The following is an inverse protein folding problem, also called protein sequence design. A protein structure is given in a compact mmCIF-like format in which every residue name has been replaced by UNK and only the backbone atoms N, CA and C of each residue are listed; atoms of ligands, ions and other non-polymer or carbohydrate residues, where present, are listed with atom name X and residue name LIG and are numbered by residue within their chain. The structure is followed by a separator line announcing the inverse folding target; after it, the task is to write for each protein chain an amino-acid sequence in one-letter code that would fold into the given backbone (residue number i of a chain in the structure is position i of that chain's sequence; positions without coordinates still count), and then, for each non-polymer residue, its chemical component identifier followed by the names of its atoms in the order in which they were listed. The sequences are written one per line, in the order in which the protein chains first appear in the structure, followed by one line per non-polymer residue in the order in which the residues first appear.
data_IF_814106493239
#
_entry.id   IF_814106493239
#
_cell.length_a   1.000
_cell.length_b   1.000
_cell.length_c   1.000
_cell.angle_alpha   90.00
_cell.angle_beta   90.00
_cell.angle_gamma   90.00
#
_symmetry.space_group_name_H-M   'P 1'
#
loop_
_entity.id
_entity.type
_entity.pdbx_description
1 polymer ?
#
# COMPACT_ATOMS: atom_id res chain seq x y z
N UNK A 1 14.57 -14.64 -17.62
CA UNK A 1 12.82 -14.05 -18.09
C UNK A 1 12.04 -14.07 -16.20
N UNK A 2 12.21 -13.14 -15.60
CA UNK A 2 11.97 -12.83 -14.14
C UNK A 2 10.70 -12.38 -14.49
N UNK A 3 9.48 -12.93 -14.88
CA UNK A 3 8.43 -12.25 -13.81
C UNK A 3 7.57 -12.59 -13.23
N UNK A 4 7.93 -12.01 -11.68
CA UNK A 4 7.60 -12.03 -10.82
C UNK A 4 6.15 -11.32 -10.48
N UNK A 5 5.71 -11.56 -10.14
CA UNK A 5 4.06 -10.84 -9.58
C UNK A 5 3.66 -11.23 -7.81
N UNK A 6 3.16 -9.76 -7.07
CA UNK A 6 3.03 -9.99 -5.57
C UNK A 6 1.38 -10.21 -5.41
N UNK A 7 1.17 -11.14 -4.28
CA UNK A 7 -0.09 -11.13 -4.26
C UNK A 7 -0.06 -11.31 -2.53
N UNK A 8 -1.05 -10.39 -1.75
CA UNK A 8 -1.24 -10.07 -0.22
C UNK A 8 -2.65 -10.01 -0.25
N UNK A 9 -2.85 -10.69 0.78
CA UNK A 9 -4.40 -9.89 1.81
C UNK A 9 -4.38 -9.25 3.22
N UNK A 10 -5.65 -8.51 3.15
CA UNK A 10 -5.37 -7.50 4.58
C UNK A 10 -4.21 -6.77 5.03
N UNK A 11 -3.26 -7.28 6.27
CA UNK A 11 -2.44 -6.82 6.25
C UNK A 11 -1.08 -7.36 5.60
N UNK A 12 -0.97 -8.48 4.66
CA UNK A 12 -0.06 -9.00 3.50
C UNK A 12 -0.44 -8.50 2.61
N UNK A 13 -2.01 -7.60 2.27
CA UNK A 13 -1.89 -7.08 1.10
C UNK A 13 -1.35 -5.55 1.50
N UNK A 14 -1.22 -4.72 2.58
CA UNK A 14 -0.06 -3.93 2.84
C UNK A 14 1.22 -4.16 1.98
N UNK A 15 1.89 -5.35 2.79
CA UNK A 15 3.58 -5.13 2.93
C UNK A 15 3.69 -5.43 1.44
N UNK A 16 2.99 -6.10 0.49
CA UNK A 16 2.89 -6.31 -1.55
C UNK A 16 3.05 -5.19 -1.80
N UNK A 17 1.75 -4.11 -1.20
CA UNK A 17 1.60 -2.94 -1.99
C UNK A 17 3.58 -2.01 -1.58
N UNK A 18 3.66 -1.93 -0.01
CA UNK A 18 4.87 -1.03 0.62
C UNK A 18 6.10 -1.64 -0.65
N UNK A 19 6.52 -3.14 -0.55
CA UNK A 19 7.66 -3.87 -1.15
C UNK A 19 7.20 -2.84 -2.61
N UNK A 20 6.07 -3.37 -3.26
CA UNK A 20 5.56 -3.09 -4.64
C UNK A 20 5.92 -1.93 -5.41
N UNK A 21 5.72 -0.82 -4.67
CA UNK A 21 5.70 0.45 -5.03
C UNK A 21 6.97 1.20 -4.96
N UNK A 22 8.10 0.81 -3.95
CA UNK A 22 9.08 1.05 -3.50
C UNK A 22 9.89 0.04 -2.82
N UNK A 23 11.00 -1.11 -3.83
CA UNK A 23 11.51 -2.07 -3.54
C UNK A 23 12.55 -1.69 -3.01
N UNK A 24 13.56 -0.56 -3.43
CA UNK A 24 14.40 -0.24 -3.00
C UNK A 24 14.42 1.06 -1.83
N UNK A 25 13.32 0.59 -1.11
CA UNK A 25 13.66 2.12 0.11
C UNK A 25 14.61 1.65 0.92
N UNK A 26 15.31 2.83 1.77
CA UNK A 26 16.12 2.31 2.11
C UNK A 26 15.90 1.65 4.18
N UNK A 27 14.79 1.78 4.04
CA UNK A 27 14.12 0.70 5.20
C UNK A 27 14.11 -0.91 5.18
N UNK A 28 14.10 -1.08 3.67
CA UNK A 28 13.93 -2.71 2.90
C UNK A 28 15.59 -2.83 2.88
N UNK A 29 16.64 -1.84 2.80
CA UNK A 29 17.89 -2.27 2.65
C UNK A 29 18.55 -3.18 3.80
N UNK A 30 19.09 -4.24 4.05
CA UNK A 30 20.14 -4.67 5.19
C UNK A 30 21.29 -3.88 5.37
N UNK A 31 21.49 -3.36 6.35
CA UNK A 31 22.66 -2.57 6.66
C UNK A 31 24.32 -3.14 6.18
N UNK A 32 24.42 -4.13 6.08
CA UNK A 32 26.15 -4.65 5.57
C UNK A 32 25.63 -5.33 3.71
N UNK A 33 24.74 -5.45 3.20
CA UNK A 33 24.88 -5.78 2.12
C UNK A 33 24.76 -4.61 0.72
N UNK A 34 25.72 -5.52 -0.20
CA UNK A 34 26.25 -4.64 -1.47
C UNK A 34 24.71 -4.04 -1.77
N UNK A 35 24.07 -2.65 -2.23
CA UNK A 35 23.23 -1.99 -2.47
C UNK A 35 23.13 -2.87 -4.00
N UNK A 36 22.06 -3.96 -3.86
CA UNK A 36 21.55 -4.65 -4.81
C UNK A 36 20.16 -4.16 -5.35
N UNK A 37 19.81 -3.48 -6.82
CA UNK A 37 18.77 -2.86 -7.46
C UNK A 37 17.95 -3.77 -7.30
N UNK A 38 16.50 -4.13 -6.69
CA UNK A 38 15.96 -5.01 -6.53
C UNK A 38 14.75 -4.30 -7.71
N UNK A 39 14.46 -4.93 -8.64
CA UNK A 39 13.52 -4.83 -9.48
C UNK A 39 12.29 -4.61 -9.32
N UNK A 40 11.32 -3.79 -9.79
CA UNK A 40 9.69 -3.74 -9.26
C UNK A 40 9.10 -5.14 -9.70
N UNK A 41 8.10 -5.78 -9.21
CA UNK A 41 7.30 -6.78 -9.53
C UNK A 41 5.97 -6.13 -10.63
N UNK A 42 6.05 -7.25 -11.95
CA UNK A 42 5.34 -7.20 -13.02
C UNK A 42 3.85 -6.67 -12.66
N UNK A 43 3.09 -7.09 -11.56
CA UNK A 43 2.04 -6.27 -11.15
C UNK A 43 1.73 -7.04 -9.41
N UNK A 44 0.83 -6.45 -9.18
CA UNK A 44 0.75 -6.70 -7.49
C UNK A 44 -0.96 -7.56 -7.58
N UNK A 45 -1.66 -8.19 -6.72
CA UNK A 45 -2.71 -8.28 -6.56
C UNK A 45 -2.76 -8.27 -4.88
N UNK A 46 -3.82 -6.89 -4.59
CA UNK A 46 -4.24 -6.67 -3.16
C UNK A 46 -5.90 -7.21 -2.96
N UNK A 47 -5.58 -8.46 -2.02
CA UNK A 47 -6.67 -8.60 -1.54
C UNK A 47 -7.00 -7.99 0.09
N UNK A 48 -8.40 -7.37 -0.06
CA UNK A 48 -9.03 -6.05 1.01
C UNK A 48 -7.69 -5.36 1.74
N UNK A 49 -6.84 -4.99 0.99
CA UNK A 49 -5.71 -4.45 1.77
C UNK A 49 -5.89 -3.56 2.75
N UNK A 50 -5.13 -3.62 4.03
CA UNK A 50 -4.89 -2.54 4.53
C UNK A 50 -3.74 -1.16 3.98
N UNK A 51 -4.27 -0.45 2.79
CA UNK A 51 -3.38 0.48 1.88
C UNK A 51 -3.08 1.52 3.34
N UNK A 52 -4.06 1.85 4.11
CA UNK A 52 -3.98 3.41 4.64
C UNK A 52 -4.08 2.66 6.47
N UNK A 53 -2.93 2.11 6.93
CA UNK A 53 -2.62 1.88 8.46
C UNK A 53 -3.68 2.84 9.41
N UNK A 54 -3.12 3.94 8.94
CA UNK A 54 -3.46 5.52 9.87
C UNK A 54 -5.26 5.43 9.74
N UNK A 55 -5.71 5.40 8.49
CA UNK A 55 -7.18 5.20 8.18
C UNK A 55 -7.81 4.21 9.19
N UNK A 56 -7.12 3.21 9.10
CA UNK A 56 -7.80 1.88 9.52
C UNK A 56 -7.54 2.04 10.90
N UNK A 57 -6.67 2.70 11.68
CA UNK A 57 -6.61 2.56 12.87
C UNK A 57 -7.35 3.48 13.41
N UNK A 58 -7.95 4.67 13.28
CA UNK A 58 -8.89 5.61 13.62
C UNK A 58 -10.34 5.11 13.17
N UNK A 59 -10.66 4.13 11.91
CA UNK A 59 -11.94 3.58 11.82
C UNK A 59 -12.07 2.45 13.13
N UNK A 60 -10.58 2.16 13.06
CA UNK A 60 -10.81 0.87 14.86
C UNK A 60 -11.38 1.26 16.09
N UNK A 61 -10.64 2.16 16.02
CA UNK A 61 -11.00 3.11 17.60
C UNK A 61 -12.82 3.58 17.50
N UNK A 62 -12.65 4.36 16.38
CA UNK A 62 -14.30 5.10 16.47
C UNK A 62 -15.65 3.42 16.14
N UNK A 63 -14.95 2.13 15.53
CA UNK A 63 -15.93 1.35 15.72
C UNK A 63 -15.79 0.09 17.05
N UNK A 64 -14.99 0.94 17.72
CA UNK A 64 -14.60 -0.11 18.90
C UNK A 64 -14.17 -1.43 18.99
N UNK A 65 -13.48 -1.63 17.88
CA UNK A 65 -12.76 -3.17 17.58
C UNK A 65 -10.87 -3.13 18.02
N UNK A 66 -11.61 -3.20 19.42
CA UNK A 66 -10.07 -3.48 20.40
C UNK A 66 -8.77 -4.25 20.06
N UNK A 67 -9.30 -5.75 19.33
CA UNK A 67 -8.21 -6.05 18.75
C UNK A 67 -7.51 -5.70 17.93
N UNK A 68 -8.43 -4.91 16.66
CA UNK A 68 -7.77 -4.11 15.34
C UNK A 68 -6.57 -2.88 16.03
N UNK A 69 -7.21 -2.25 17.07
CA UNK A 69 -6.45 -0.90 17.70
C UNK A 69 -5.25 -1.61 18.30
N UNK A 70 -5.41 -2.45 19.01
CA UNK A 70 -3.71 -3.50 19.50
C UNK A 70 -3.34 -3.94 18.87
N UNK A 71 -3.61 -4.53 17.88
CA UNK A 71 -2.91 -5.06 16.45
C UNK A 71 -1.83 -4.24 15.70
N UNK A 72 -2.82 -2.41 15.49
CA UNK A 72 -1.93 -1.89 14.74
C UNK A 72 -1.06 -1.38 15.32
N UNK A 73 -1.49 -0.93 16.92
CA UNK A 73 0.04 -0.36 17.76
C UNK A 73 0.49 -0.95 18.06
N UNK A 74 0.71 -2.24 18.04
CA UNK A 74 1.62 -3.46 18.49
C UNK A 74 2.61 -3.70 17.32
N UNK A 75 2.13 -3.07 16.26
CA UNK A 75 3.26 -3.15 14.81
C UNK A 75 4.01 -2.01 14.60
N UNK A 76 3.29 -1.09 14.85
CA UNK A 76 3.74 0.07 14.45
C UNK A 76 3.91 1.20 15.28
N UNK A 77 3.79 0.73 16.62
CA UNK A 77 4.44 1.52 17.66
C UNK A 77 3.80 3.30 18.36
N UNK A 78 3.61 4.12 16.84
CA UNK A 78 2.87 5.15 16.54
C UNK A 78 2.34 5.28 15.32
N UNK A 79 1.23 6.56 15.47
CA UNK A 79 0.19 7.04 14.66
C UNK A 79 1.22 7.89 13.65
N UNK A 80 2.13 8.22 13.41
CA UNK A 80 3.03 8.74 12.81
C UNK A 80 3.99 7.64 12.10
N UNK A 81 3.99 6.75 12.59
CA UNK A 81 4.71 5.62 12.20
C UNK A 81 3.85 4.72 11.19
N UNK A 82 2.38 4.75 11.46
CA UNK A 82 1.50 4.53 10.86
C UNK A 82 1.09 5.56 9.48
N UNK A 83 1.07 6.41 9.50
CA UNK A 83 0.89 7.73 8.25
C UNK A 83 1.81 6.97 7.55
N UNK A 84 3.49 7.30 7.99
CA UNK A 84 4.52 7.62 7.38
C UNK A 84 4.12 6.36 6.02
N UNK A 85 3.56 4.54 6.84
CA UNK A 85 3.34 3.17 5.98
C UNK A 85 2.29 3.35 5.59
N UNK A 86 1.20 4.59 5.20
CA UNK A 86 -0.02 4.76 4.22
C UNK A 86 0.20 4.94 3.02
N UNK A 87 0.66 3.65 2.01
CA UNK A 87 -0.09 3.61 0.83
C UNK A 87 -0.02 4.96 -0.22
N UNK A 88 -1.56 5.84 0.12
CA UNK A 88 -1.76 6.86 -0.81
C UNK A 88 -0.86 7.91 -0.24
N UNK A 89 -0.61 8.01 1.19
CA UNK A 89 0.49 9.11 1.27
C UNK A 89 1.41 8.84 0.43
N UNK A 90 2.52 7.76 0.90
CA UNK A 90 3.56 7.29 -0.17
C UNK A 90 3.58 7.63 -1.61
N UNK A 91 2.46 7.76 -1.97
CA UNK A 91 2.26 7.81 -3.54
C UNK A 91 2.21 9.63 -3.78
N UNK A 92 1.39 10.23 -2.94
CA UNK A 92 0.98 11.08 -3.14
C UNK A 92 2.40 12.55 -2.56
N UNK A 93 2.99 11.86 -1.43
CA UNK A 93 4.67 12.71 -1.51
C UNK A 93 5.38 12.40 -2.43
N UNK A 94 5.74 11.15 -2.88
CA UNK A 94 6.54 10.98 -4.47
C UNK A 94 5.92 11.70 -5.21
N UNK A 95 4.70 11.68 -5.64
CA UNK A 95 4.48 12.72 -6.68
C UNK A 95 4.74 14.36 -6.35
N UNK A 96 4.35 15.19 -5.45
CA UNK A 96 4.18 16.15 -4.83
C UNK A 96 5.94 16.75 -4.93
N UNK A 97 6.96 15.58 -4.93
CA UNK A 97 8.23 15.87 -4.87
C UNK A 97 8.63 15.82 -6.28
N UNK A 98 8.19 15.59 -6.95
CA UNK A 98 8.51 15.55 -8.40
C UNK A 98 8.10 16.22 -9.21
N UNK A 99 6.56 16.96 -8.82
CA UNK A 99 6.33 18.43 -9.56
C UNK A 99 6.76 19.64 -9.15
N UNK A 100 7.05 19.44 -7.74
CA UNK A 100 7.83 20.41 -7.36
C UNK A 100 9.38 21.11 -7.71
N UNK A 101 10.26 20.20 -8.70
CA UNK A 101 11.49 19.91 -8.77
C UNK A 101 11.93 20.98 -9.51
N UNK A 102 12.09 22.15 -9.75
CA UNK A 102 12.58 22.74 -10.55
C UNK A 102 14.49 23.30 -9.62
N UNK A 103 15.51 22.19 -9.62
CA UNK A 103 16.68 22.74 -9.05
C UNK A 103 17.51 21.70 -9.38
N UNK A 104 19.05 21.85 -10.21
CA UNK A 104 20.19 21.67 -10.04
C UNK A 104 20.67 20.28 -8.29
N UNK A 105 20.58 19.47 -8.84
CA UNK A 105 21.93 18.49 -9.07
C UNK A 105 21.80 17.06 -9.46
N UNK A 106 22.64 16.83 -9.43
CA UNK A 106 23.31 15.48 -10.60
C UNK A 106 22.62 14.86 -10.36
N UNK A 107 21.73 14.15 -9.33
CA UNK A 107 21.58 13.17 -8.85
C UNK A 107 20.12 12.73 -9.52
N UNK A 108 19.90 11.72 -10.57
CA UNK A 108 18.74 11.52 -11.37
C UNK A 108 17.72 11.08 -10.30
N UNK A 109 16.38 12.19 -10.16
CA UNK A 109 15.52 11.65 -9.32
C UNK A 109 15.02 9.96 -9.76
N UNK A 110 15.35 9.15 -9.68
CA UNK A 110 14.15 8.19 -9.72
C UNK A 110 12.91 8.09 -10.03
N UNK A 111 12.04 8.59 -11.21
CA UNK A 111 10.30 8.30 -10.87
C UNK A 111 10.14 7.14 -9.97
N UNK A 112 9.16 7.24 -9.04
CA UNK A 112 8.23 6.73 -8.54
C UNK A 112 7.61 5.81 -9.98
N UNK A 113 7.95 3.95 -10.27
CA UNK A 113 7.17 3.46 -11.00
C UNK A 113 5.65 3.01 -10.64
N UNK A 114 4.68 3.24 -10.55
CA UNK A 114 3.55 1.70 -10.14
C UNK A 114 3.58 0.60 -11.09
N UNK A 115 3.53 -0.13 -10.45
CA UNK A 115 2.77 -1.54 -11.03
C UNK A 115 1.99 -1.91 -11.25
N UNK A 116 1.20 -2.55 -12.29
CA UNK A 116 -0.44 -2.65 -12.56
C UNK A 116 -0.94 -3.56 -11.21
N UNK A 117 -2.36 -2.99 -10.62
CA UNK A 117 -2.48 -3.30 -9.63
C UNK A 117 -3.78 -3.45 -9.84
N UNK A 118 -4.31 -5.20 -9.44
CA UNK A 118 -5.33 -5.59 -9.09
C UNK A 118 -5.37 -5.42 -7.45
N UNK A 119 -7.40 -5.15 -7.02
CA UNK A 119 -7.73 -5.03 -5.69
C UNK A 119 -8.85 -5.33 -6.03
N UNK A 120 -8.58 -6.38 -4.99
CA UNK A 120 -10.23 -7.32 -4.58
C UNK A 120 -11.29 -6.71 -3.56
N UNK A 121 -11.81 -6.20 -3.17
CA UNK A 121 -12.74 -5.73 -2.38
C UNK A 121 -14.08 -6.13 -2.03
N UNK A 122 -14.25 -6.96 -0.64
CA UNK A 122 -15.39 -7.02 -0.03
C UNK A 122 -16.54 -6.30 0.04
N UNK A 123 -17.37 -6.43 -0.11
CA UNK A 123 -19.00 -5.26 0.13
C UNK A 123 -19.01 -4.90 1.71
N UNK A 124 -19.06 -5.84 2.73
CA UNK A 124 -19.33 -6.11 3.80
C UNK A 124 -18.10 -6.28 4.97
N UNK A 125 -17.11 -5.63 4.79
CA UNK A 125 -15.82 -5.32 5.18
C UNK A 125 -15.98 -4.89 6.10
N UNK A 126 -15.74 -5.21 7.56
CA UNK A 126 -16.02 -5.02 8.89
C UNK A 126 -14.69 -4.63 9.41
N UNK A 127 -13.49 -4.69 8.17
CA UNK A 127 -11.99 -5.23 9.21
C UNK A 127 -11.14 -3.67 8.35
N UNK A 128 -11.71 -3.51 6.99
CA UNK A 128 -11.36 -2.41 6.31
C UNK A 128 -12.33 -1.61 5.37
N UNK A 129 -12.74 -0.82 6.07
CA UNK A 129 -13.93 0.55 5.04
C UNK A 129 -13.44 0.65 3.33
N UNK A 130 -14.92 0.79 2.66
CA UNK A 130 -14.18 0.27 1.35
C UNK A 130 -13.38 2.10 0.69
N UNK A 131 -14.03 3.10 2.07
CA UNK A 131 -13.12 4.35 1.97
C UNK A 131 -11.39 4.03 1.59
N UNK A 132 -10.62 3.17 2.61
CA UNK A 132 -9.30 2.83 2.56
C UNK A 132 -9.09 2.58 1.36
N UNK A 133 -9.75 1.94 0.43
CA UNK A 133 -9.30 1.42 -1.17
C UNK A 133 -9.42 2.46 -2.19
N UNK A 134 -10.76 3.15 -1.74
CA UNK A 134 -10.61 4.30 -2.37
C UNK A 134 -9.84 5.54 -2.26
N UNK A 135 -9.00 5.63 -1.83
CA UNK A 135 -8.26 6.53 -1.61
C UNK A 135 -6.84 5.87 -2.26
N UNK A 136 -6.69 4.15 -1.89
CA UNK A 136 -5.08 3.74 -2.20
C UNK A 136 -5.71 4.34 -4.40
N UNK A 137 -6.93 3.92 -4.62
CA UNK A 137 -7.34 4.34 -6.34
C UNK A 137 -6.84 5.58 -6.71
N UNK A 138 -7.28 6.52 -5.61
CA UNK A 138 -7.16 8.20 -5.80
C UNK A 138 -5.81 7.98 -5.89
N UNK A 139 -4.69 7.87 -5.35
CA UNK A 139 -3.13 8.24 -5.07
C UNK A 139 -2.57 7.07 -6.61
N UNK A 140 -3.22 6.51 -6.97
CA UNK A 140 -2.94 5.30 -7.85
C UNK A 140 -3.37 6.32 -9.34
N UNK A 141 -4.28 6.67 -9.32
CA UNK A 141 -4.83 7.47 -10.61
C UNK A 141 -3.97 8.70 -11.01
N UNK A 142 -3.21 9.70 -9.67
CA UNK A 142 -2.88 10.59 -9.59
C UNK A 142 -0.94 10.93 -10.33
N UNK A 143 -0.88 9.56 -10.85
CA UNK A 143 0.33 8.91 -11.74
C UNK A 143 -0.43 9.06 -13.00
N UNK A 144 0.66 8.76 -14.03
CA UNK A 144 -0.01 9.20 -15.84
C UNK A 144 -0.04 7.51 -16.03
N UNK A 145 1.26 6.96 -15.31
CA UNK A 145 1.47 5.20 -16.25
C UNK A 145 0.61 5.02 -14.91
N UNK A 146 -0.20 5.06 -13.86
CA UNK A 146 -1.38 4.23 -12.88
C UNK A 146 -2.07 3.67 -13.44
N UNK A 147 -2.06 2.33 -13.83
CA UNK A 147 -2.71 0.88 -14.16
C UNK A 147 -3.51 0.59 -12.70
N UNK A 148 -4.36 0.57 -12.48
CA UNK A 148 -5.26 -0.71 -11.76
C UNK A 148 -6.62 -0.66 -12.32
N UNK A 149 -7.07 -2.52 -11.75
CA UNK A 149 -8.28 -3.19 -11.93
C UNK A 149 -8.94 -3.22 -10.08
N UNK A 150 -10.34 -3.27 -10.57
CA UNK A 150 -10.84 -3.35 -9.22
C UNK A 150 -11.84 -4.27 -9.52
N UNK A 151 -12.13 -5.14 -8.19
CA UNK A 151 -13.12 -6.65 -8.20
C UNK A 151 -13.77 -6.28 -7.19
N UNK A 152 -15.19 -6.06 -6.86
CA UNK A 152 -16.19 -5.66 -5.73
C UNK A 152 -16.75 -6.89 -5.93
N UNK A 153 -16.93 -7.84 -4.61
CA UNK A 153 -17.78 -8.53 -4.06
C UNK A 153 -19.04 -7.69 -3.08
N UNK A 154 -19.97 -7.67 -3.42
CA UNK A 154 -21.49 -7.29 -2.68
C UNK A 154 -21.47 -8.29 -1.88
N UNK A 155 -21.91 -7.99 -0.30
CA UNK A 155 -22.41 -8.56 0.17
C UNK A 155 -21.10 -9.64 1.09
N UNK A 156 -20.06 -9.75 0.14
CA UNK A 156 -18.99 -10.83 1.16
C UNK A 156 -18.38 -9.79 2.54
N UNK A 157 -18.34 -10.32 3.35
CA UNK A 157 -17.25 -9.78 4.43
C UNK A 157 -15.80 -9.95 4.08
N UNK A 158 -15.20 -9.37 5.57
CA UNK A 158 -13.54 -9.67 5.32
C UNK A 158 -13.26 -10.75 4.99
N UNK A 159 -11.85 -11.26 4.61
CA UNK A 159 -11.41 -12.29 4.34
C UNK A 159 -12.16 -13.64 3.49
N UNK A 160 -13.70 -13.05 2.55
CA UNK A 160 -13.94 -14.05 2.98
C UNK A 160 -13.56 -15.21 1.74
N UNK A 161 -12.63 -14.58 0.75
CA UNK A 161 -11.62 -15.76 0.04
C UNK A 161 -10.81 -17.12 1.08
N UNK A 162 -10.50 -16.59 1.95
CA UNK A 162 -10.19 -17.86 2.93
C UNK A 162 -10.68 -18.85 3.97
N UNK A 163 -12.53 -18.79 3.44
CA UNK A 163 -13.48 -19.98 4.31
C UNK A 163 -13.39 -20.47 3.21
N UNK A 164 -13.31 -21.84 4.47
CA UNK A 164 -13.65 -23.46 4.25
C UNK A 164 -14.90 -23.85 4.40
#
# INVERSE_FOLDING_TARGET
VNNVGLIGSSSGGHLVLHVGINPNSSELQAEDEEEMEVKQPKFIIALWPVADPYARYRYAQRAKLQHLVSATQGYFGSEDAMKSASIPHMIDTAFSTMSSSSSSSNKKKKKMELPPLLVIQPGEDGNVPNEITQDLLRAYRSYDDGYYETVYFPGEPHAFGLRK
#
